data_IF_405736908009
#
_entry.id   IF_405736908009
#
_cell.length_a   1.000
_cell.length_b   1.000
_cell.length_c   1.000
_cell.angle_alpha   90.00
_cell.angle_beta   90.00
_cell.angle_gamma   90.00
#
_symmetry.space_group_name_H-M   'P 1'
#
loop_
_entity.id
_entity.type
_entity.pdbx_description
1 polymer ?
#
# COMPACT_ATOMS: atom_id res chain seq x y z
N UNK A 1 -7.02 -25.49 -31.81
CA UNK A 1 -6.50 -24.29 -31.14
C UNK A 1 -6.63 -23.76 -29.37
N UNK A 2 -8.25 -23.87 -29.74
CA UNK A 2 -8.21 -23.30 -28.37
C UNK A 2 -8.26 -23.91 -26.86
N UNK A 3 -7.95 -25.44 -27.10
CA UNK A 3 -8.44 -26.13 -26.32
C UNK A 3 -6.61 -26.43 -25.25
N UNK A 4 -5.86 -25.93 -25.99
CA UNK A 4 -4.23 -25.79 -25.22
C UNK A 4 -3.60 -24.54 -24.86
N UNK A 5 -4.35 -23.58 -25.14
CA UNK A 5 -4.93 -22.60 -24.23
C UNK A 5 -5.40 -22.34 -22.84
N UNK A 6 -6.52 -23.03 -22.97
CA UNK A 6 -7.50 -23.05 -22.01
C UNK A 6 -6.35 -24.09 -21.02
N UNK A 7 -6.11 -25.23 -21.09
CA UNK A 7 -5.47 -25.96 -20.18
C UNK A 7 -3.95 -25.43 -19.93
N UNK A 8 -3.61 -24.78 -20.66
CA UNK A 8 -2.53 -23.30 -20.16
C UNK A 8 -2.39 -23.11 -18.65
N UNK A 9 -3.60 -21.89 -19.19
CA UNK A 9 -4.15 -21.18 -18.20
C UNK A 9 -5.05 -21.75 -16.71
N UNK A 10 -5.34 -22.44 -17.15
CA UNK A 10 -6.24 -23.37 -15.98
C UNK A 10 -5.12 -24.28 -15.23
N UNK A 11 -3.96 -24.89 -15.50
CA UNK A 11 -2.40 -24.90 -14.68
C UNK A 11 -1.94 -24.00 -14.29
N UNK A 12 -1.30 -22.47 -14.82
CA UNK A 12 -0.88 -21.98 -14.30
C UNK A 12 -2.02 -21.27 -13.11
N UNK A 13 -3.38 -21.18 -13.35
CA UNK A 13 -3.97 -20.91 -12.48
C UNK A 13 -4.47 -21.39 -11.13
N UNK A 14 -3.88 -22.72 -11.10
CA UNK A 14 -3.90 -23.78 -10.09
C UNK A 14 -2.83 -23.80 -9.36
N UNK A 15 -1.59 -23.44 -10.38
CA UNK A 15 -0.06 -23.11 -9.35
C UNK A 15 -0.40 -21.85 -8.57
N UNK A 16 -0.98 -20.68 -9.21
CA UNK A 16 -1.12 -19.25 -8.67
C UNK A 16 -1.86 -19.16 -7.22
N UNK A 17 -3.02 -19.99 -7.30
CA UNK A 17 -4.00 -19.93 -6.02
C UNK A 17 -3.11 -21.37 -5.07
N UNK A 18 -2.44 -22.12 -5.12
CA UNK A 18 -1.87 -22.75 -4.34
C UNK A 18 -0.55 -22.03 -3.87
N UNK A 19 0.23 -21.43 -4.43
CA UNK A 19 1.36 -20.37 -4.57
C UNK A 19 0.22 -19.04 -3.13
N UNK A 20 -0.83 -18.87 -3.93
CA UNK A 20 -1.26 -17.98 -2.50
C UNK A 20 -1.64 -18.42 -1.51
N UNK A 21 -2.43 -20.17 -1.66
CA UNK A 21 -2.80 -20.73 -0.33
C UNK A 21 -1.34 -20.60 1.00
N UNK A 22 -0.35 -21.33 0.47
CA UNK A 22 0.80 -21.36 0.61
C UNK A 22 1.44 -20.05 1.41
N UNK A 23 1.01 -19.28 0.47
CA UNK A 23 1.63 -17.71 1.01
C UNK A 23 0.35 -17.48 2.67
N UNK A 24 -0.73 -17.29 2.18
CA UNK A 24 -1.78 -17.44 3.54
C UNK A 24 -1.28 -17.60 4.75
N UNK A 25 -0.62 -19.11 4.68
CA UNK A 25 -0.52 -19.79 5.57
C UNK A 25 0.99 -19.57 6.37
N UNK A 26 1.85 -18.87 5.54
CA UNK A 26 2.78 -18.37 5.73
C UNK A 26 3.11 -17.00 6.90
N UNK A 27 2.23 -16.32 6.33
CA UNK A 27 2.27 -15.12 6.58
C UNK A 27 1.28 -15.16 7.73
N UNK A 28 0.03 -16.30 7.90
CA UNK A 28 -0.72 -16.69 9.24
C UNK A 28 0.25 -17.01 10.41
N UNK A 29 1.72 -17.83 10.23
CA UNK A 29 2.09 -17.97 11.12
C UNK A 29 3.32 -16.66 11.75
N UNK A 30 3.85 -15.37 10.64
CA UNK A 30 4.51 -15.05 10.61
C UNK A 30 4.28 -13.52 10.72
N UNK A 31 2.97 -13.01 10.64
CA UNK A 31 2.97 -11.68 11.36
C UNK A 31 2.42 -11.35 12.44
N UNK A 32 3.40 -10.18 13.01
CA UNK A 32 3.65 -9.77 14.25
C UNK A 32 2.60 -7.81 14.17
N UNK A 33 1.58 -7.97 14.89
CA UNK A 33 1.39 -6.39 14.68
C UNK A 33 1.80 -5.66 16.42
N UNK A 34 2.81 -4.52 16.09
CA UNK A 34 3.23 -4.44 16.41
C UNK A 34 3.04 -2.39 16.09
N UNK A 35 2.67 -1.76 16.32
CA UNK A 35 2.32 0.20 16.40
C UNK A 35 4.18 0.49 17.19
N UNK A 36 4.59 0.00 17.98
CA UNK A 36 5.42 0.39 18.29
C UNK A 36 7.08 0.56 17.62
N UNK A 37 7.04 -0.83 17.13
CA UNK A 37 7.91 -1.51 16.49
C UNK A 37 8.37 -0.69 14.72
N UNK A 38 7.13 0.12 14.12
CA UNK A 38 6.90 0.19 13.02
C UNK A 38 7.05 1.73 13.57
N UNK A 39 7.11 2.33 14.54
CA UNK A 39 7.02 3.99 14.69
C UNK A 39 8.28 4.06 14.89
N UNK A 40 9.21 3.12 15.52
CA UNK A 40 10.54 3.18 16.01
C UNK A 40 11.27 2.73 14.74
N UNK A 41 10.96 1.97 14.04
CA UNK A 41 11.96 1.66 12.47
C UNK A 41 11.88 2.65 11.83
N UNK A 42 10.81 3.47 11.51
CA UNK A 42 9.81 4.53 10.74
C UNK A 42 10.71 5.62 11.53
N UNK A 43 11.06 5.70 12.77
CA UNK A 43 11.35 6.99 13.13
C UNK A 43 10.43 8.19 13.30
N UNK A 44 9.18 8.03 13.16
CA UNK A 44 7.66 8.43 13.41
C UNK A 44 7.97 9.96 14.47
N UNK A 45 8.70 9.67 15.24
CA UNK A 45 8.91 10.86 16.57
C UNK A 45 10.46 11.71 15.68
N UNK A 46 10.67 11.39 14.49
CA UNK A 46 11.53 12.49 13.85
C UNK A 46 11.23 13.33 13.27
N UNK A 47 10.14 13.19 13.15
CA UNK A 47 9.18 14.36 12.35
C UNK A 47 8.80 15.36 12.88
N UNK A 48 9.48 16.85 12.61
CA UNK A 48 9.13 17.99 13.87
C UNK A 48 7.07 18.00 13.92
N UNK A 49 6.66 18.06 15.42
CA UNK A 49 5.53 18.42 15.68
C UNK A 49 4.95 19.31 15.16
N UNK A 50 6.06 20.86 15.05
CA UNK A 50 5.61 22.20 14.52
C UNK A 50 5.45 21.54 12.62
N UNK A 51 6.29 21.05 12.10
CA UNK A 51 6.02 20.90 10.60
C UNK A 51 4.47 19.77 10.59
N UNK A 52 4.46 19.10 11.76
CA UNK A 52 3.37 18.02 11.23
C UNK A 52 1.91 18.78 11.32
N UNK A 53 2.30 19.90 12.23
CA UNK A 53 0.77 21.18 13.07
C UNK A 53 0.49 21.65 12.04
N UNK A 54 1.30 22.42 11.13
CA UNK A 54 1.32 23.57 9.91
C UNK A 54 0.75 22.45 8.82
N UNK A 55 1.17 21.27 8.87
CA UNK A 55 0.98 20.58 7.11
C UNK A 55 -0.63 20.18 7.68
N UNK A 56 -1.09 19.87 8.80
CA UNK A 56 -2.30 19.50 9.07
C UNK A 56 -3.30 20.44 8.83
N UNK A 57 -3.01 21.51 9.05
CA UNK A 57 -4.04 22.96 9.38
C UNK A 57 -4.39 23.45 7.83
N UNK A 58 -3.28 23.60 7.15
CA UNK A 58 -3.05 23.59 6.12
C UNK A 58 -3.37 22.43 5.19
N UNK A 59 -3.26 21.41 5.12
CA UNK A 59 -4.16 20.47 4.38
C UNK A 59 -5.61 19.80 4.45
N UNK A 60 -6.06 20.37 5.86
CA UNK A 60 -7.51 20.50 5.73
C UNK A 60 -8.39 21.68 5.03
N UNK A 61 -7.41 22.47 4.84
CA UNK A 61 -8.29 23.92 4.06
C UNK A 61 -8.10 23.60 2.54
N UNK A 62 -6.86 22.94 1.79
CA UNK A 62 -6.09 23.23 0.58
C UNK A 62 -6.61 22.05 -0.26
N UNK A 63 -6.45 20.79 0.40
CA UNK A 63 -7.14 19.54 -0.05
C UNK A 63 -8.29 18.88 0.50
N UNK A 64 -9.47 19.85 0.91
CA UNK A 64 -10.57 19.32 1.70
C UNK A 64 -11.41 18.71 0.44
N UNK A 65 -11.41 18.97 -0.80
CA UNK A 65 -11.93 18.56 -2.01
C UNK A 65 -11.72 17.27 -2.03
N UNK A 66 -10.09 16.58 -2.16
CA UNK A 66 -9.31 15.62 -2.26
C UNK A 66 -9.81 14.66 -1.29
N UNK A 67 -10.85 15.18 0.13
CA UNK A 67 -10.45 14.83 1.48
C UNK A 67 -12.29 13.76 1.20
N UNK A 68 -13.13 15.16 1.24
CA UNK A 68 -14.24 14.99 1.15
C UNK A 68 -14.88 13.72 0.16
N UNK A 69 -13.59 13.82 -1.27
CA UNK A 69 -14.08 12.65 -2.24
C UNK A 69 -13.72 11.51 -1.96
N UNK A 70 -12.88 11.42 -0.83
CA UNK A 70 -12.25 10.05 -1.03
C UNK A 70 -12.94 9.75 -0.15
N UNK A 71 -13.72 9.92 1.03
CA UNK A 71 -14.66 9.88 2.07
C UNK A 71 -16.08 9.42 1.12
N UNK A 72 -16.53 10.31 0.44
CA UNK A 72 -17.78 10.06 -0.71
C UNK A 72 -17.16 8.47 -1.18
N UNK A 73 -16.11 8.35 -2.06
CA UNK A 73 -15.54 7.14 -2.92
C UNK A 73 -15.90 5.54 -1.54
N UNK A 74 -15.39 6.18 -0.47
CA UNK A 74 -15.70 5.41 0.38
C UNK A 74 -16.46 4.74 1.03
N UNK A 75 -17.61 5.63 1.44
CA UNK A 75 -19.12 5.44 1.81
C UNK A 75 -19.77 4.71 0.66
N UNK A 76 -19.58 5.06 -0.22
CA UNK A 76 -20.28 4.44 -1.76
C UNK A 76 -19.75 3.29 -1.53
N UNK A 77 -18.39 2.85 -1.59
CA UNK A 77 -18.33 1.50 -1.75
C UNK A 77 -18.56 0.57 0.11
N UNK A 78 -18.38 0.90 1.08
CA UNK A 78 -18.94 0.22 1.88
C UNK A 78 -20.63 -0.15 2.24
N UNK A 79 -21.53 0.84 0.90
CA UNK A 79 -22.93 0.81 1.15
C UNK A 79 -23.25 -0.35 -0.01
N UNK A 80 -21.99 -0.99 -0.84
CA UNK A 80 -22.36 -2.08 -1.39
C UNK A 80 -21.97 -3.43 -0.62
N UNK A 81 -23.05 -4.61 -1.17
CA UNK A 81 -22.74 -5.75 -1.17
C UNK A 81 -21.15 -6.12 -0.99
N UNK A 82 -20.78 -7.00 -0.41
CA UNK A 82 -19.31 -8.21 -0.75
C UNK A 82 -19.06 -8.61 -2.34
N UNK A 83 -20.81 -8.87 -2.46
CA UNK A 83 -21.07 -9.90 -3.75
C UNK A 83 -21.05 -8.79 -4.87
N UNK A 84 -20.71 -7.50 -4.67
CA UNK A 84 -20.67 -6.42 -5.52
C UNK A 84 -20.17 -7.66 -6.84
N UNK A 85 -20.17 -7.11 -8.12
CA UNK A 85 -19.27 -7.57 -9.15
C UNK A 85 -18.13 -7.13 -9.44
N UNK A 86 -17.06 -7.64 -9.90
CA UNK A 86 -15.69 -7.29 -9.11
C UNK A 86 -15.71 -5.67 -10.69
N UNK A 87 -15.84 -5.61 -11.72
CA UNK A 87 -16.10 -4.26 -12.20
C UNK A 87 -16.12 -3.14 -11.31
N UNK A 88 -17.32 -3.29 -10.39
CA UNK A 88 -17.76 -1.88 -9.88
C UNK A 88 -17.03 -1.96 -8.68
N UNK A 89 -15.81 -2.65 -8.11
CA UNK A 89 -14.86 -2.86 -6.91
C UNK A 89 -13.93 -2.46 -7.34
N UNK A 90 -13.31 -2.28 -8.72
CA UNK A 90 -12.22 -1.83 -9.25
C UNK A 90 -12.38 -0.48 -9.49
N UNK A 91 -13.89 -0.12 -9.93
CA UNK A 91 -14.03 1.46 -10.31
C UNK A 91 -13.90 2.14 -9.01
N UNK A 92 -14.35 2.00 -7.78
CA UNK A 92 -14.18 2.31 -6.57
C UNK A 92 -12.64 2.56 -6.58
N UNK A 93 -12.02 1.68 -6.69
CA UNK A 93 -10.54 2.13 -6.03
C UNK A 93 -9.51 2.57 -7.18
N UNK A 94 -10.10 2.62 -8.45
CA UNK A 94 -9.77 3.68 -9.67
C UNK A 94 -9.65 5.47 -9.45
N UNK A 95 -11.10 5.35 -8.94
CA UNK A 95 -11.34 6.53 -8.61
C UNK A 95 -10.70 7.03 -7.36
N UNK A 96 -9.83 6.08 -6.13
CA UNK A 96 -9.20 6.63 -5.03
C UNK A 96 -8.07 7.07 -5.52
N UNK A 97 -6.95 6.45 -6.25
CA UNK A 97 -5.71 6.87 -7.21
C UNK A 97 -5.26 8.25 -6.69
N UNK A 98 -6.19 9.07 -7.64
CA UNK A 98 -6.19 10.31 -7.77
C UNK A 98 -6.18 11.22 -6.77
N UNK A 99 -6.99 11.18 -6.07
CA UNK A 99 -7.00 12.32 -4.80
C UNK A 99 -5.98 12.06 -4.01
N UNK A 100 -6.04 10.59 -3.87
CA UNK A 100 -5.19 10.41 -2.94
C UNK A 100 -2.94 10.33 -2.96
N UNK A 101 -2.96 10.40 -3.98
CA UNK A 101 -1.60 10.38 -4.76
C UNK A 101 -1.75 12.44 -4.40
N UNK A 102 -2.52 13.04 -4.83
CA UNK A 102 -2.73 14.49 -4.54
C UNK A 102 -2.62 14.80 -3.12
N UNK A 103 -3.42 13.95 -1.93
CA UNK A 103 -2.92 14.09 -0.74
C UNK A 103 -1.71 14.08 -0.26
N UNK A 104 -1.21 12.60 -0.85
CA UNK A 104 0.39 12.06 -0.19
C UNK A 104 1.30 13.15 -0.40
N UNK A 105 1.03 13.87 -2.29
CA UNK A 105 2.57 14.36 -2.85
C UNK A 105 2.38 16.00 -1.89
N UNK A 106 1.31 16.69 -1.43
CA UNK A 106 1.04 17.72 -1.12
C UNK A 106 1.77 17.36 0.18
N UNK A 107 1.57 16.53 1.50
CA UNK A 107 2.39 15.97 2.44
C UNK A 107 3.53 16.01 1.98
N UNK A 108 4.37 15.36 1.57
CA UNK A 108 5.71 15.13 0.71
C UNK A 108 6.71 16.45 0.51
N UNK A 109 5.88 17.48 -0.18
CA UNK A 109 6.55 18.23 -0.36
C UNK A 109 6.22 19.72 0.23
N UNK A 110 5.43 19.34 1.61
CA UNK A 110 4.37 20.63 2.63
C UNK A 110 6.14 21.48 2.86
N UNK A 111 6.14 22.76 2.98
CA UNK A 111 7.02 23.48 3.81
C UNK A 111 8.52 23.55 2.69
N UNK A 112 7.73 23.74 1.64
CA UNK A 112 9.56 23.74 0.47
C UNK A 112 10.30 22.58 0.27
N UNK A 113 9.86 21.33 1.05
CA UNK A 113 10.53 20.45 0.88
C UNK A 113 10.84 19.75 -0.34
N UNK A 114 11.80 19.24 -1.06
CA UNK A 114 12.17 18.63 -2.57
C UNK A 114 12.03 16.87 -1.52
N UNK A 115 10.88 16.17 -2.00
CA UNK A 115 10.99 14.89 -1.45
C UNK A 115 12.27 13.56 -2.28
N UNK A 116 12.59 13.05 -1.46
CA UNK A 116 14.16 12.28 -2.10
C UNK A 116 13.08 11.38 -2.83
N UNK A 117 11.69 10.78 -2.80
CA UNK A 117 11.10 9.67 -3.29
C UNK A 117 9.45 10.25 -3.73
N UNK A 118 8.61 9.71 -4.81
CA UNK A 118 7.58 10.43 -4.43
C UNK A 118 7.11 8.93 -5.11
N UNK A 119 5.27 8.72 -4.00
CA UNK A 119 4.23 8.01 -4.85
C UNK A 119 3.53 8.20 -6.00
N UNK A 120 3.71 7.16 -6.90
CA UNK A 120 2.95 7.12 -8.21
C UNK A 120 1.78 6.07 -8.39
N UNK A 121 0.95 6.26 -8.98
CA UNK A 121 -0.04 5.34 -9.18
C UNK A 121 0.49 4.78 -11.10
N UNK A 122 0.34 3.68 -11.03
CA UNK A 122 0.39 3.76 -12.96
C UNK A 122 0.34 2.53 -13.66
N UNK A 123 -0.70 2.43 -14.51
CA UNK A 123 -1.24 1.47 -15.05
C UNK A 123 -0.09 -0.19 -15.89
N UNK A 124 1.41 0.80 -15.68
CA UNK A 124 2.27 -0.30 -16.39
C UNK A 124 2.53 -1.37 -15.35
N UNK A 125 2.86 -2.46 -15.80
CA UNK A 125 3.22 -3.67 -15.32
C UNK A 125 5.09 -3.48 -14.79
N UNK A 126 5.12 -3.19 -12.90
CA UNK A 126 6.27 -3.60 -12.76
C UNK A 126 7.10 -4.99 -12.79
N UNK A 127 8.26 -5.13 -13.33
CA UNK A 127 8.82 -6.18 -14.03
C UNK A 127 10.12 -6.94 -13.58
N UNK A 128 10.47 -7.49 -13.38
CA UNK A 128 11.31 -8.15 -13.07
C UNK A 128 12.18 -9.65 -13.49
N UNK A 129 13.58 -10.17 -13.62
CA UNK A 129 13.96 -10.78 -14.38
C UNK A 129 13.81 -11.97 -13.84
N UNK A 130 12.82 -12.97 -14.70
CA UNK A 130 12.36 -14.60 -14.43
C UNK A 130 11.14 -13.80 -13.27
N UNK A 131 10.48 -12.76 -13.04
CA UNK A 131 9.15 -12.78 -12.14
C UNK A 131 8.37 -12.68 -13.00
N UNK A 132 7.16 -12.68 -11.97
CA UNK A 132 5.89 -12.42 -12.16
C UNK A 132 5.08 -11.40 -12.71
N UNK A 133 4.86 -10.83 -13.60
CA UNK A 133 3.98 -9.68 -14.05
C UNK A 133 3.18 -9.10 -12.51
N UNK A 134 3.33 -8.19 -12.10
CA UNK A 134 2.73 -7.51 -11.06
C UNK A 134 2.34 -5.96 -11.06
N UNK A 135 1.33 -5.73 -10.26
CA UNK A 135 0.82 -4.19 -10.39
C UNK A 135 0.14 -3.60 -9.61
N UNK A 136 1.79 -3.24 -8.11
CA UNK A 136 1.31 -2.18 -7.05
C UNK A 136 -0.12 -1.33 -7.40
N UNK A 137 -0.65 -0.72 -6.55
CA UNK A 137 -1.57 0.36 -6.85
C UNK A 137 -1.18 1.75 -6.70
N UNK A 138 -0.03 1.10 -5.49
CA UNK A 138 1.23 2.60 -5.34
C UNK A 138 2.56 2.36 -5.72
N UNK A 139 3.35 3.13 -5.80
CA UNK A 139 4.88 3.04 -6.40
C UNK A 139 5.90 4.30 -5.64
N UNK A 140 6.71 3.70 -4.73
CA UNK A 140 7.61 4.79 -4.15
C UNK A 140 8.98 4.37 -4.95
N UNK A 141 9.34 5.55 -5.50
CA UNK A 141 10.19 5.51 -5.59
C UNK A 141 11.21 6.83 -6.80
N UNK A 142 12.22 6.91 -7.47
CA UNK A 142 13.10 7.69 -7.59
C UNK A 142 11.82 9.20 -7.87
N UNK A 143 11.99 10.35 -8.26
CA UNK A 143 10.63 11.10 -8.09
C UNK A 143 10.71 11.58 -9.67
N UNK A 144 11.58 11.47 -10.40
CA UNK A 144 12.27 11.92 -11.73
C UNK A 144 11.73 10.89 -12.64
N UNK A 145 11.92 9.15 -12.26
CA UNK A 145 12.33 8.17 -12.79
C UNK A 145 10.83 7.51 -13.87
N UNK A 146 10.93 6.49 -14.32
CA UNK A 146 9.94 5.41 -14.70
C UNK A 146 10.00 4.55 -13.70
N UNK A 147 9.51 4.26 -12.87
CA UNK A 147 9.48 2.60 -11.79
C UNK A 147 9.00 1.41 -12.46
N UNK A 148 9.75 1.07 -13.33
CA UNK A 148 9.29 0.15 -13.83
C UNK A 148 9.80 -1.55 -13.83
N UNK A 149 10.51 -1.69 -13.33
CA UNK A 149 11.34 -2.65 -12.12
C UNK A 149 10.97 -2.61 -10.55
N UNK A 150 10.80 -3.96 -10.03
CA UNK A 150 10.64 -4.08 -8.97
C UNK A 150 12.74 -3.31 -8.18
N UNK A 151 13.41 -3.76 -8.56
CA UNK A 151 14.33 -3.08 -7.95
C UNK A 151 14.30 -1.23 -7.66
N UNK A 152 14.07 -0.80 -8.89
CA UNK A 152 14.00 0.65 -9.03
C UNK A 152 12.52 0.94 -7.50
N UNK A 153 11.66 0.77 -7.03
CA UNK A 153 11.07 0.57 -5.96
C UNK A 153 11.91 0.92 -4.74
N UNK A 154 11.53 1.66 -3.86
CA UNK A 154 11.69 2.26 -2.87
C UNK A 154 10.83 1.29 -1.75
N UNK A 155 9.59 1.25 -2.27
CA UNK A 155 8.23 0.90 -1.28
C UNK A 155 7.21 0.82 -1.77
N UNK A 156 6.15 -0.09 -2.06
CA UNK A 156 4.85 0.05 -2.75
C UNK A 156 3.64 -0.02 -1.80
N UNK A 157 2.44 0.42 -2.33
CA UNK A 157 1.54 0.46 -1.57
C UNK A 157 -0.12 -0.24 -2.85
N UNK A 158 -0.83 -0.49 -1.50
CA UNK A 158 -2.29 -1.28 -1.91
C UNK A 158 -3.63 -0.55 -1.69
N UNK A 159 -4.68 -0.26 -2.59
CA UNK A 159 -5.30 0.32 -2.10
C UNK A 159 -6.82 -0.72 -2.22
N UNK A 160 -7.43 0.15 -1.36
CA UNK A 160 -8.88 -1.07 -1.21
C UNK A 160 -9.96 -0.49 -1.04
N UNK A 161 -11.39 0.08 -1.65
CA UNK A 161 -12.07 0.75 -1.39
C UNK A 161 -12.90 0.68 0.49
N UNK A 162 -12.59 -0.41 0.79
CA UNK A 162 -13.28 -0.70 2.00
C UNK A 162 -12.72 -1.75 3.19
N UNK A 163 -12.61 -0.75 3.81
CA UNK A 163 -11.96 -1.10 5.33
C UNK A 163 -12.30 -3.04 5.38
N UNK A 164 -13.24 -3.41 5.33
CA UNK A 164 -12.95 -5.11 5.52
C UNK A 164 -11.73 -5.83 5.28
N UNK A 165 -11.40 -5.17 3.85
CA UNK A 165 -10.58 -5.74 3.20
C UNK A 165 -8.97 -5.49 3.84
N UNK A 166 -9.07 -4.82 4.74
CA UNK A 166 -7.39 -4.59 5.44
C UNK A 166 -7.79 -5.67 6.43
N UNK A 167 -6.24 -5.30 7.56
CA UNK A 167 -6.10 -6.51 8.67
C UNK A 167 -6.84 -5.35 9.68
N UNK A 168 -7.93 -6.05 9.95
CA UNK A 168 -8.46 -5.81 11.71
C UNK A 168 -7.61 -6.64 12.48
N UNK A 169 -7.61 -6.15 14.00
CA UNK A 169 -7.02 -6.93 14.99
C UNK A 169 -7.89 -8.22 15.54
N UNK A 170 -7.24 -9.57 15.33
CA UNK A 170 -8.14 -10.28 15.41
C UNK A 170 -8.80 -11.22 14.69
N UNK A 171 -9.03 -10.77 13.06
CA UNK A 171 -9.11 -11.16 11.42
C UNK A 171 -8.48 -11.49 11.24
N UNK A 172 -9.34 -13.06 10.92
CA UNK A 172 -8.74 -14.51 10.09
C UNK A 172 -7.64 -13.57 8.72
N UNK A 173 -6.42 -13.60 8.26
CA UNK A 173 -5.37 -12.54 7.64
C UNK A 173 -5.99 -13.25 6.17
N UNK A 174 -6.75 -14.65 6.23
CA UNK A 174 -7.59 -14.29 4.75
C UNK A 174 -8.51 -13.82 4.40
N UNK A 175 -8.58 -12.82 5.39
CA UNK A 175 -10.09 -11.76 4.44
C UNK A 175 -8.96 -10.46 4.48
N UNK A 176 -7.64 -10.49 4.56
CA UNK A 176 -7.11 -8.82 4.54
C UNK A 176 -6.72 -8.88 3.07
N UNK A 177 -7.44 -8.68 1.90
CA UNK A 177 -6.86 -8.46 0.62
C UNK A 177 -5.61 -7.82 0.30
N UNK A 178 -5.41 -6.75 1.10
CA UNK A 178 -4.22 -5.66 0.77
C UNK A 178 -3.49 -6.12 1.85
N UNK A 179 -2.98 -7.20 2.89
CA UNK A 179 -2.57 -7.97 3.44
C UNK A 179 -1.77 -8.65 2.55
N UNK A 180 -2.32 -9.77 2.12
CA UNK A 180 -1.80 -11.09 1.00
C UNK A 180 -1.24 -10.25 -0.51
N UNK A 181 -1.68 -9.08 -0.82
CA UNK A 181 -0.90 -8.23 -2.08
C UNK A 181 0.22 -7.74 -2.15
N UNK A 182 0.16 -7.01 -0.68
CA UNK A 182 1.36 -6.48 0.12
C UNK A 182 2.73 -7.70 -0.21
N UNK A 183 1.95 -8.77 0.93
CA UNK A 183 3.11 -10.22 0.82
C UNK A 183 4.06 -10.41 -0.65
N UNK A 184 2.93 -10.63 -1.17
CA UNK A 184 3.37 -11.11 -2.79
C UNK A 184 3.95 -9.82 -3.47
N UNK A 185 3.78 -8.95 -3.17
CA UNK A 185 4.53 -7.59 -3.91
C UNK A 185 6.43 -7.75 -2.64
N UNK A 186 6.50 -8.19 -1.88
CA UNK A 186 7.61 -7.54 -0.76
C UNK A 186 8.51 -9.16 -1.30
N UNK A 187 7.58 -10.22 -1.74
CA UNK A 187 8.61 -11.47 -2.43
C UNK A 187 9.30 -10.91 -3.35
N UNK A 188 8.82 -10.22 -4.28
CA UNK A 188 9.18 -9.98 -5.46
C UNK A 188 9.98 -8.74 -5.43
N UNK A 189 9.92 -7.68 -4.12
CA UNK A 189 10.38 -7.07 -3.97
C UNK A 189 11.50 -7.27 -3.20
N UNK A 190 12.05 -8.13 -2.39
CA UNK A 190 13.04 -8.95 -1.84
C UNK A 190 13.81 -9.61 -2.63
N UNK A 191 13.44 -10.41 -3.67
CA UNK A 191 14.20 -11.17 -4.66
C UNK A 191 14.83 -10.33 -5.53
N UNK A 192 14.35 -9.19 -5.64
CA UNK A 192 14.70 -8.52 -7.28
C UNK A 192 16.00 -7.84 -6.63
N UNK A 193 16.66 -7.73 -5.87
CA UNK A 193 17.57 -7.20 -4.41
C UNK A 193 18.11 -8.06 -3.94
N UNK A 194 19.07 -8.54 -3.72
CA UNK A 194 20.41 -9.97 -2.90
C UNK A 194 20.08 -8.83 -1.12
N UNK A 195 20.45 -7.51 -1.30
CA UNK A 195 20.67 -6.88 -0.37
C UNK A 195 19.88 -5.89 0.48
N UNK A 196 18.51 -5.71 -0.16
CA UNK A 196 17.23 -5.75 0.33
C UNK A 196 17.09 -6.34 1.51
N UNK A 197 17.25 -5.66 2.71
CA UNK A 197 17.36 -6.25 4.08
C UNK A 197 15.38 -6.77 4.92
N UNK A 198 14.41 -5.66 3.88
CA UNK A 198 13.42 -5.12 4.29
C UNK A 198 12.61 -4.49 3.34
N UNK A 199 11.27 -4.95 3.24
CA UNK A 199 9.98 -3.98 1.94
C UNK A 199 9.47 -2.98 2.58
N UNK A 200 8.65 -2.20 2.57
CA UNK A 200 7.83 -1.25 3.36
C UNK A 200 6.66 -1.34 2.36
N UNK A 201 5.37 -1.63 3.10
CA UNK A 201 4.46 -1.44 2.22
C UNK A 201 3.47 -0.63 2.97
N UNK A 202 2.57 0.43 2.13
CA UNK A 202 1.47 1.35 2.04
C UNK A 202 0.39 0.79 2.38
N UNK A 203 -0.70 0.25 3.41
CA UNK A 203 -1.77 -0.40 2.74
C UNK A 203 -3.00 0.50 2.98
N UNK A 204 -4.13 0.87 2.50
CA UNK A 204 -5.11 1.75 2.61
C UNK A 204 -6.07 1.17 2.43
N UNK A 205 -7.08 0.70 3.05
CA UNK A 205 -8.86 0.53 3.02
C UNK A 205 -9.37 1.20 4.03
N UNK A 206 -10.70 1.25 2.94
CA UNK A 206 -11.92 2.43 3.21
C UNK A 206 -10.99 3.65 3.60
N UNK A 207 -11.05 3.90 5.04
CA UNK A 207 -10.71 5.29 5.46
C UNK A 207 -9.51 4.80 6.40
N UNK A 208 -8.92 3.94 6.51
CA UNK A 208 -7.70 3.07 7.08
C UNK A 208 -7.10 3.10 6.41
N UNK A 209 -5.68 3.48 7.15
CA UNK A 209 -4.12 2.76 6.96
C UNK A 209 -3.15 2.20 7.65
N UNK A 210 -2.75 1.05 7.43
CA UNK A 210 -1.61 0.45 8.06
C UNK A 210 0.04 0.44 7.13
N UNK A 211 0.81 0.31 7.91
CA UNK A 211 2.34 0.47 7.67
C UNK A 211 2.78 -1.18 7.82
N UNK A 212 3.29 -2.02 6.87
CA UNK A 212 4.01 -2.95 6.92
C UNK A 212 5.27 -3.04 6.66
N UNK A 213 6.12 -3.79 7.30
CA UNK A 213 7.59 -3.68 7.46
C UNK A 213 7.88 -5.59 6.97
N UNK A 214 8.01 -5.85 5.89
CA UNK A 214 8.29 -6.99 5.75
C UNK A 214 9.81 -7.62 5.40
N UNK A 215 10.21 -8.54 6.02
CA UNK A 215 11.58 -8.91 5.56
C UNK A 215 11.46 -10.56 5.37
N UNK A 216 12.60 -11.56 5.23
CA UNK A 216 12.56 -12.45 4.88
C UNK A 216 11.99 -13.89 5.59
N UNK A 217 11.50 -13.08 7.57
CA UNK A 217 10.68 -13.95 8.14
C UNK A 217 9.59 -13.65 8.16
N UNK A 218 8.97 -12.92 7.70
CA UNK A 218 7.09 -12.59 8.09
C UNK A 218 7.15 -10.98 8.03
N UNK A 219 6.49 -10.41 8.54
CA UNK A 219 6.14 -9.28 8.38
C UNK A 219 5.77 -8.54 10.03
N UNK A 220 6.15 -7.03 10.24
CA UNK A 220 5.74 -6.78 11.29
C UNK A 220 4.56 -5.13 10.78
N UNK A 221 3.53 -5.54 11.12
CA UNK A 221 2.65 -4.82 10.54
C UNK A 221 2.15 -3.66 11.83
N UNK A 222 1.77 -2.01 11.46
CA UNK A 222 0.89 -1.10 12.46
C UNK A 222 -0.25 -1.75 12.64
N UNK A 223 -0.80 -1.45 13.72
CA UNK A 223 -2.50 -1.53 13.96
C UNK A 223 -3.46 -0.40 12.92
N UNK A 224 -4.37 -0.57 12.57
CA UNK A 224 -5.25 0.26 11.48
C UNK A 224 -5.41 1.62 12.26
N UNK A 225 -4.81 2.69 11.35
CA UNK A 225 -5.31 4.43 11.83
C UNK A 225 -6.03 4.58 10.63
N UNK A 226 -6.93 5.33 11.71
CA UNK A 226 -7.54 6.17 10.66
C UNK A 226 -7.09 7.60 9.89
N UNK A 227 -7.05 7.51 8.14
CA UNK A 227 -6.21 8.38 7.75
C UNK A 227 -6.59 10.17 7.90
N UNK A 228 -8.04 10.10 8.84
CA UNK A 228 -8.99 11.63 8.99
C UNK A 228 -8.55 11.83 10.49
N UNK A 229 -8.66 10.90 11.38
CA UNK A 229 -8.68 11.24 12.46
C UNK A 229 -7.21 11.27 13.43
N UNK A 230 -6.41 10.15 12.65
CA UNK A 230 -5.28 9.84 13.05
C UNK A 230 -4.05 10.34 11.70
N UNK A 231 -4.42 11.71 11.10
CA UNK A 231 -4.04 12.12 10.05
C UNK A 231 -2.70 12.63 10.45
N UNK A 232 -2.11 13.04 11.95
CA UNK A 232 -0.60 13.37 12.09
C UNK A 232 0.02 12.58 12.34
N UNK A 233 -0.40 11.13 12.42
CA UNK A 233 -0.01 9.89 12.24
C UNK A 233 0.58 9.14 10.87
N UNK A 234 -0.28 9.63 10.13
CA UNK A 234 0.11 9.62 8.35
C UNK A 234 0.92 10.40 7.82
N UNK A 235 0.58 12.04 8.09
CA UNK A 235 1.28 13.08 7.95
C UNK A 235 2.77 12.09 8.21
N UNK A 236 3.14 11.83 8.74
CA UNK A 236 4.61 11.30 9.77
C UNK A 236 5.11 10.34 8.84
N UNK A 237 4.13 9.14 8.42
CA UNK A 237 4.52 7.91 7.85
C UNK A 237 4.79 8.51 6.12
N UNK A 238 4.13 9.50 5.60
CA UNK A 238 4.11 10.14 4.05
C UNK A 238 5.48 10.56 4.49
N UNK A 239 5.90 11.34 5.46
CA UNK A 239 7.09 12.16 5.20
C UNK A 239 8.35 12.00 5.32
N UNK A 240 8.29 10.50 6.25
CA UNK A 240 9.60 9.65 6.72
C UNK A 240 9.76 8.75 5.61
N UNK A 241 8.35 8.23 4.99
CA UNK A 241 8.85 7.62 4.00
C UNK A 241 9.25 8.26 2.57
N UNK A 242 9.20 9.52 2.00
CA UNK A 242 9.15 10.17 0.92
C UNK A 242 10.42 10.81 0.77
N UNK A 243 10.95 11.36 1.99
CA UNK A 243 11.79 12.63 2.44
C UNK A 243 13.40 11.68 3.00
N UNK A 244 13.09 10.85 4.11
CA UNK A 244 13.62 10.83 5.09
C UNK A 244 14.29 9.37 5.05
N UNK A 245 13.91 8.72 4.82
CA UNK A 245 14.01 7.04 4.94
C UNK A 245 15.12 6.52 3.75
N UNK A 246 16.60 7.08 3.90
CA UNK A 246 17.28 6.78 2.15
C UNK A 246 17.56 4.94 2.04
#
# INVERSE_FOLDING_TARGET
MSELYNTNFAIRSRDAESIRTSLRLELASNIVEDQKAISGRLGLESVSSQLVDDCYSQLLRDKKEDMERLQDIVARAESKSDNANDKLKEEFEKHMYKPLVDIIDYIASFGGSTPKRRWIHSKAHVTGKDMPYSKPDLRLGDPSGELKTWRDLAAFGEVKPKAVQGMTPGQDIKASNALIQSGDYARLHLASSPFRFFSIALMITGNNFQVGIFDRAGIVVSSPANMWTDIKTFIRVIRRVTCDLS
#
